data_IF_944802778771
#
_entry.id   IF_944802778771
#
_cell.length_a   1.000
_cell.length_b   1.000
_cell.length_c   1.000
_cell.angle_alpha   90.00
_cell.angle_beta   90.00
_cell.angle_gamma   90.00
#
_symmetry.space_group_name_H-M   'P 1'
#
loop_
_entity.id
_entity.type
_entity.pdbx_description
1 polymer ?
#
# COMPACT_ATOMS: atom_id res chain seq x y z
N UNK A 1 -22.35 15.66 -54.24
CA UNK A 1 -21.22 16.32 -54.93
C UNK A 1 -20.46 16.17 -53.37
N UNK A 2 -19.39 15.75 -53.29
CA UNK A 2 -18.67 15.02 -51.97
C UNK A 2 -17.65 15.59 -52.04
N UNK A 3 -16.81 16.14 -51.01
CA UNK A 3 -15.25 16.99 -51.02
C UNK A 3 -15.29 16.94 -49.46
N UNK A 4 -15.29 15.48 -48.71
CA UNK A 4 -15.23 15.64 -47.04
C UNK A 4 -13.98 14.88 -47.45
N UNK A 5 -12.35 15.58 -47.33
CA UNK A 5 -11.23 15.23 -46.84
C UNK A 5 -11.12 14.66 -45.33
N UNK A 6 -10.27 13.54 -45.32
CA UNK A 6 -10.13 13.29 -44.27
C UNK A 6 -9.42 14.38 -42.95
N UNK A 7 -10.25 14.71 -42.16
CA UNK A 7 -9.49 16.02 -41.25
C UNK A 7 -8.63 15.60 -40.25
N UNK A 8 -7.24 15.21 -41.11
CA UNK A 8 -6.20 14.98 -40.35
C UNK A 8 -5.99 16.07 -39.68
N UNK A 9 -5.16 16.38 -37.91
CA UNK A 9 -4.70 17.25 -37.14
C UNK A 9 -3.41 17.94 -38.37
N UNK A 10 -3.57 19.31 -37.87
CA UNK A 10 -2.31 19.99 -38.88
C UNK A 10 -1.17 19.56 -38.13
N UNK A 11 0.00 18.93 -38.92
CA UNK A 11 1.43 18.95 -38.26
C UNK A 11 1.74 19.75 -37.09
N UNK A 12 1.61 21.07 -37.89
CA UNK A 12 2.09 22.29 -36.98
C UNK A 12 1.59 22.01 -35.24
N UNK A 13 0.54 21.88 -35.25
CA UNK A 13 0.05 21.42 -33.67
C UNK A 13 0.57 20.28 -33.20
N UNK A 14 0.65 19.08 -33.63
CA UNK A 14 1.65 18.19 -33.11
C UNK A 14 3.37 18.70 -32.34
N UNK A 15 4.20 19.68 -33.40
CA UNK A 15 5.46 19.78 -33.51
C UNK A 15 5.05 21.18 -32.10
N UNK A 16 4.03 21.34 -32.02
CA UNK A 16 4.11 22.42 -30.82
C UNK A 16 4.48 21.81 -29.59
N UNK A 17 3.06 20.46 -29.50
CA UNK A 17 2.77 19.63 -28.44
C UNK A 17 4.26 18.98 -28.17
N UNK A 18 5.04 18.51 -29.07
CA UNK A 18 6.09 17.68 -29.02
C UNK A 18 7.25 18.85 -28.39
N UNK A 19 7.58 20.48 -29.01
CA UNK A 19 7.97 21.32 -28.20
C UNK A 19 7.92 21.33 -26.68
N UNK A 20 6.26 21.50 -26.60
CA UNK A 20 5.95 21.25 -24.82
C UNK A 20 5.98 20.28 -24.20
N UNK A 21 6.44 18.99 -24.90
CA UNK A 21 7.04 18.06 -24.15
C UNK A 21 8.23 17.64 -23.57
N UNK A 22 9.15 18.03 -25.12
CA UNK A 22 10.48 18.25 -24.48
C UNK A 22 11.17 19.59 -23.27
N UNK A 23 10.22 20.58 -23.12
CA UNK A 23 10.62 21.35 -21.88
C UNK A 23 9.85 21.03 -20.77
N UNK A 24 8.83 20.05 -20.63
CA UNK A 24 9.02 19.33 -19.84
C UNK A 24 9.66 18.16 -19.08
N UNK A 25 10.14 17.60 -19.97
CA UNK A 25 10.99 16.55 -20.09
C UNK A 25 12.21 17.20 -19.76
N UNK A 26 12.94 18.08 -19.93
CA UNK A 26 13.69 19.44 -19.44
C UNK A 26 13.62 19.16 -18.13
N UNK A 27 12.53 19.98 -17.25
CA UNK A 27 11.64 20.24 -16.36
C UNK A 27 11.88 19.16 -15.66
N UNK A 28 10.99 18.07 -15.59
CA UNK A 28 11.34 16.95 -15.24
C UNK A 28 12.91 16.56 -14.52
N UNK A 29 13.49 16.54 -15.68
CA UNK A 29 15.13 16.41 -15.28
C UNK A 29 15.68 17.16 -14.49
N UNK A 30 15.27 18.57 -14.67
CA UNK A 30 15.72 19.69 -13.61
C UNK A 30 15.43 19.25 -12.32
N UNK A 31 13.91 19.38 -12.16
CA UNK A 31 13.68 18.87 -10.44
C UNK A 31 13.95 17.62 -10.19
N UNK A 32 15.14 16.50 -10.54
CA UNK A 32 15.36 15.28 -10.11
C UNK A 32 16.75 15.72 -9.40
N UNK A 33 17.45 16.91 -10.00
CA UNK A 33 18.37 17.39 -9.53
C UNK A 33 18.36 18.36 -7.91
N UNK A 34 16.84 18.92 -8.12
CA UNK A 34 16.58 19.97 -7.18
C UNK A 34 16.56 19.02 -5.99
N UNK A 35 16.98 19.54 -4.45
CA UNK A 35 16.44 18.65 -2.72
C UNK A 35 15.72 18.99 -2.65
N UNK A 36 14.50 18.95 -3.18
CA UNK A 36 13.19 19.41 -2.62
C UNK A 36 12.82 18.82 -1.78
N UNK A 37 13.18 17.82 -1.51
CA UNK A 37 12.82 16.74 -0.07
C UNK A 37 11.41 16.28 -0.04
N UNK A 38 10.74 16.38 1.42
CA UNK A 38 9.55 15.50 0.88
C UNK A 38 8.34 15.94 0.01
N UNK A 39 8.70 17.23 -0.70
CA UNK A 39 8.09 18.00 -1.88
C UNK A 39 8.29 17.02 -3.30
N UNK A 40 10.01 16.12 -3.79
CA UNK A 40 10.17 15.96 -4.54
C UNK A 40 9.01 14.69 -5.26
N UNK A 41 8.48 13.95 -4.77
CA UNK A 41 7.53 12.80 -5.51
C UNK A 41 6.40 13.80 -5.70
N UNK A 42 6.38 14.27 -4.92
CA UNK A 42 4.10 15.21 -5.33
C UNK A 42 4.84 16.07 -7.02
N UNK A 43 5.14 16.97 -6.72
CA UNK A 43 6.22 17.63 -7.67
C UNK A 43 6.33 16.86 -9.01
N UNK A 44 7.07 15.47 -8.84
CA UNK A 44 7.39 14.55 -9.71
C UNK A 44 6.08 14.42 -10.61
N UNK A 45 5.31 13.89 -9.92
CA UNK A 45 4.07 13.21 -10.29
C UNK A 45 3.36 14.17 -10.56
N UNK A 46 3.37 15.69 -10.72
CA UNK A 46 2.32 16.61 -11.16
C UNK A 46 2.73 16.48 -12.27
N UNK A 47 4.63 16.84 -12.64
CA UNK A 47 5.03 17.17 -13.79
C UNK A 47 4.95 15.78 -15.08
N UNK A 48 4.85 14.71 -14.12
CA UNK A 48 4.67 13.31 -15.03
C UNK A 48 2.92 13.43 -15.49
N UNK A 49 1.98 14.18 -14.83
CA UNK A 49 0.49 14.14 -15.09
C UNK A 49 0.31 15.26 -16.11
N UNK A 50 0.58 16.47 -15.79
CA UNK A 50 0.78 17.45 -17.01
C UNK A 50 1.33 16.51 -18.65
N UNK A 51 2.26 16.34 -18.41
CA UNK A 51 2.90 15.45 -19.39
C UNK A 51 2.03 14.38 -20.18
N UNK A 52 1.40 13.47 -19.22
CA UNK A 52 0.59 13.19 -19.70
C UNK A 52 -0.80 13.18 -20.64
N UNK A 53 -0.81 14.08 -19.94
CA UNK A 53 -2.27 15.25 -19.95
C UNK A 53 -2.48 15.19 -21.38
N UNK A 54 -0.94 16.32 -21.65
CA UNK A 54 -0.64 16.72 -23.16
C UNK A 54 -0.72 15.42 -24.58
N UNK A 55 -0.32 14.45 -24.10
CA UNK A 55 -0.13 12.90 -24.99
C UNK A 55 -1.25 12.79 -25.40
N UNK A 56 -2.04 12.04 -24.08
CA UNK A 56 -3.23 11.67 -24.29
C UNK A 56 -4.04 12.85 -25.37
N UNK A 57 -4.45 13.84 -24.70
CA UNK A 57 -4.98 15.19 -25.51
C UNK A 57 -4.72 15.05 -26.81
N UNK A 58 -3.45 15.41 -27.63
CA UNK A 58 -3.17 15.20 -29.05
C UNK A 58 -2.35 13.97 -29.88
N UNK A 59 -1.56 13.12 -28.70
CA UNK A 59 -1.49 12.49 -29.97
C UNK A 59 -1.98 10.95 -29.56
N UNK A 60 -2.96 10.50 -28.27
CA UNK A 60 -3.86 9.89 -28.32
C UNK A 60 -5.20 10.08 -29.14
N UNK A 61 -5.12 11.44 -29.67
CA UNK A 61 -6.08 11.84 -30.35
C UNK A 61 -7.52 12.12 -29.32
N UNK A 62 -7.34 12.02 -28.21
CA UNK A 62 -8.91 11.85 -27.50
C UNK A 62 -9.26 13.53 -27.50
N UNK A 63 -8.60 14.23 -27.77
CA UNK A 63 -9.64 15.80 -27.92
C UNK A 63 -10.30 15.51 -29.31
N UNK A 64 -10.27 14.93 -30.28
CA UNK A 64 -11.11 15.03 -31.53
C UNK A 64 -11.74 13.27 -31.43
N UNK A 65 -11.53 12.89 -31.08
CA UNK A 65 -11.84 11.30 -31.07
C UNK A 65 -13.66 11.02 -30.58
N UNK A 66 -14.24 9.85 -30.25
CA UNK A 66 -15.53 9.79 -30.05
C UNK A 66 -15.34 10.57 -28.26
N UNK A 67 -16.42 10.30 -27.75
CA UNK A 67 -16.45 11.09 -26.28
C UNK A 67 -15.84 9.82 -25.57
N UNK A 68 -16.50 8.23 -26.16
CA UNK A 68 -17.09 7.37 -25.02
C UNK A 68 -15.17 6.85 -24.80
N UNK A 69 -14.83 7.28 -25.75
CA UNK A 69 -13.06 7.00 -25.73
C UNK A 69 -12.33 7.56 -24.42
N UNK A 70 -12.99 9.32 -23.94
CA UNK A 70 -13.03 10.10 -23.54
C UNK A 70 -13.18 9.63 -22.06
N UNK A 71 -14.21 9.21 -22.11
CA UNK A 71 -14.81 8.89 -20.94
C UNK A 71 -14.43 7.52 -20.04
N UNK A 72 -14.21 5.98 -21.22
CA UNK A 72 -13.10 4.85 -20.87
C UNK A 72 -12.24 5.48 -20.22
N UNK A 73 -10.72 6.29 -20.72
CA UNK A 73 -9.92 6.72 -20.30
C UNK A 73 -9.98 7.49 -19.05
N UNK A 74 -10.87 8.62 -18.44
CA UNK A 74 -11.30 9.27 -17.65
C UNK A 74 -11.59 7.93 -16.62
N UNK A 75 -12.14 7.51 -16.62
CA UNK A 75 -12.64 5.97 -15.78
C UNK A 75 -11.35 5.54 -15.01
N UNK A 76 -10.88 5.05 -16.04
CA UNK A 76 -9.56 4.34 -15.74
C UNK A 76 -8.37 4.69 -14.86
N UNK A 77 -8.52 6.19 -15.79
CA UNK A 77 -7.46 7.45 -15.15
C UNK A 77 -7.77 7.86 -13.65
N UNK A 78 -9.18 7.61 -13.01
CA UNK A 78 -9.46 7.57 -11.76
C UNK A 78 -9.58 6.43 -10.80
N UNK A 79 -9.45 5.65 -11.93
CA UNK A 79 -9.16 3.78 -10.78
C UNK A 79 -7.77 3.92 -10.56
N UNK A 80 -6.74 4.56 -11.11
CA UNK A 80 -5.50 4.45 -11.34
C UNK A 80 -4.94 5.52 -9.95
N UNK A 81 -5.43 6.42 -10.25
CA UNK A 81 -5.46 7.49 -9.08
C UNK A 81 -5.36 7.04 -7.40
N UNK A 82 -7.25 6.38 -7.65
CA UNK A 82 -7.38 6.27 -6.34
C UNK A 82 -6.33 5.00 -5.36
N UNK A 83 -6.07 3.51 -6.69
CA UNK A 83 -5.03 2.89 -6.28
C UNK A 83 -3.75 3.06 -5.96
N UNK A 84 -3.09 4.46 -6.44
CA UNK A 84 -1.92 4.91 -6.21
C UNK A 84 -1.96 5.33 -5.00
N UNK A 85 -3.23 6.19 -4.59
CA UNK A 85 -3.01 7.20 -3.55
C UNK A 85 -3.49 6.23 -2.56
N UNK A 86 -4.15 5.32 -2.30
CA UNK A 86 -4.22 3.95 -1.35
C UNK A 86 -2.75 3.39 -1.33
N UNK A 87 -2.28 3.13 -2.09
CA UNK A 87 -0.72 2.74 -2.15
C UNK A 87 0.38 3.46 -1.09
N UNK A 88 0.18 4.60 -1.42
CA UNK A 88 0.60 5.80 -0.73
C UNK A 88 0.32 6.01 0.91
N UNK A 89 -0.47 6.33 0.83
CA UNK A 89 -1.19 5.98 2.27
C UNK A 89 -0.60 4.98 2.86
N UNK A 90 -1.25 3.61 2.52
CA UNK A 90 -0.53 2.82 2.96
C UNK A 90 0.63 2.04 3.70
N UNK A 91 1.72 2.97 2.24
CA UNK A 91 3.16 2.86 2.53
C UNK A 91 3.50 3.95 3.45
N UNK A 92 3.00 5.22 3.74
CA UNK A 92 3.05 5.88 5.01
C UNK A 92 2.79 5.84 6.12
N UNK A 93 1.88 5.16 6.13
CA UNK A 93 1.27 4.36 7.90
C UNK A 93 1.88 3.20 8.25
N UNK A 94 1.96 2.01 7.36
CA UNK A 94 2.56 1.18 7.40
C UNK A 94 3.66 0.53 8.81
N UNK A 95 4.28 1.80 8.99
CA UNK A 95 5.63 1.47 10.20
C UNK A 95 4.78 2.23 11.03
N UNK A 96 3.78 2.91 11.30
CA UNK A 96 3.52 3.84 12.50
C UNK A 96 1.98 2.94 13.64
N UNK A 97 2.15 1.63 13.01
CA UNK A 97 1.71 0.37 14.05
C UNK A 97 3.03 0.13 15.24
N UNK A 98 2.48 0.56 16.33
CA UNK A 98 3.61 0.03 17.52
C UNK A 98 3.95 -1.42 17.63
N UNK A 99 3.38 -2.00 16.80
CA UNK A 99 3.28 -3.94 17.15
C UNK A 99 4.29 -4.61 15.87
N UNK A 100 4.76 -3.34 15.11
CA UNK A 100 6.12 -3.97 14.45
C UNK A 100 6.93 -3.83 14.66
N UNK A 101 7.41 -3.18 15.84
CA UNK A 101 9.00 -3.28 16.03
C UNK A 101 9.57 -4.54 15.35
N UNK A 102 10.64 -4.25 14.44
CA UNK A 102 11.77 -5.18 13.97
C UNK A 102 12.28 -5.65 15.38
N UNK A 103 11.93 -6.48 16.10
CA UNK A 103 12.00 -7.41 17.25
C UNK A 103 12.91 -8.47 16.23
N UNK A 104 13.79 -8.75 15.54
CA UNK A 104 14.51 -9.03 14.78
C UNK A 104 13.83 -10.74 15.28
N UNK A 105 13.41 -11.21 14.02
CA UNK A 105 12.51 -12.73 14.09
C UNK A 105 13.00 -14.10 14.83
N UNK A 106 15.09 -13.59 14.93
CA UNK A 106 15.80 -14.41 16.01
C UNK A 106 15.51 -14.06 17.60
N UNK A 107 14.99 -13.46 18.16
CA UNK A 107 14.42 -12.85 19.31
C UNK A 107 13.53 -13.08 19.42
N UNK A 108 12.61 -13.33 18.56
CA UNK A 108 11.16 -14.30 18.42
C UNK A 108 11.47 -15.70 18.90
N UNK A 109 12.24 -15.92 17.88
CA UNK A 109 12.15 -17.49 17.43
C UNK A 109 13.47 -17.67 18.57
N UNK A 110 13.93 -17.05 19.43
CA UNK A 110 15.07 -17.27 21.02
C UNK A 110 14.10 -17.51 21.86
N UNK A 111 12.94 -16.76 22.23
CA UNK A 111 11.96 -16.66 23.10
C UNK A 111 11.07 -17.99 23.20
N UNK A 112 10.90 -18.11 21.60
CA UNK A 112 9.60 -19.28 21.15
C UNK A 112 10.90 -20.55 21.75
N UNK A 113 11.95 -20.70 21.15
CA UNK A 113 12.84 -22.12 21.78
C UNK A 113 13.00 -22.10 22.90
N UNK A 114 13.25 -21.24 24.06
CA UNK A 114 13.48 -21.28 25.88
C UNK A 114 11.88 -21.62 26.29
N UNK A 115 10.60 -21.21 25.55
CA UNK A 115 9.00 -21.82 25.91
C UNK A 115 8.62 -23.04 25.63
N UNK A 116 9.53 -23.62 24.31
CA UNK A 116 9.56 -24.56 23.80
C UNK A 116 10.44 -25.71 24.93
N UNK A 117 11.65 -25.44 24.72
CA UNK A 117 12.64 -26.07 26.17
C UNK A 117 11.90 -26.23 27.25
N UNK A 118 11.52 -24.97 27.74
CA UNK A 118 10.34 -25.04 29.01
C UNK A 118 9.08 -26.39 29.11
N UNK A 119 9.01 -26.30 27.96
CA UNK A 119 7.45 -27.02 27.48
C UNK A 119 8.49 -28.77 27.48
N UNK A 120 9.54 -29.31 27.08
CA UNK A 120 10.25 -30.54 27.13
C UNK A 120 10.63 -30.75 28.23
N UNK A 121 11.17 -29.83 29.09
CA UNK A 121 11.26 -30.37 30.57
C UNK A 121 10.53 -30.11 31.21
N UNK A 122 8.75 -30.01 30.78
CA UNK A 122 7.95 -30.51 32.01
C UNK A 122 7.54 -32.31 31.45
N UNK A 123 7.99 -33.52 31.92
CA UNK A 123 7.92 -35.32 31.42
C UNK A 123 6.57 -34.77 31.04
N UNK A 124 6.48 -35.41 30.19
CA UNK A 124 4.93 -36.00 29.69
C UNK A 124 4.12 -36.68 30.53
N UNK A 125 5.17 -37.63 31.64
CA UNK A 125 4.24 -37.98 32.30
C UNK A 125 3.13 -37.12 33.68
N UNK A 126 3.73 -35.98 33.37
CA UNK A 126 3.04 -34.41 34.42
C UNK A 126 1.98 -33.99 33.54
N UNK A 127 2.51 -34.23 32.23
CA UNK A 127 0.94 -33.66 31.21
C UNK A 127 -0.05 -34.60 31.23
N UNK A 128 -0.29 -36.23 31.18
CA UNK A 128 -0.96 -37.28 31.55
C UNK A 128 -1.60 -37.52 32.84
N UNK A 129 -2.44 -36.29 32.95
CA UNK A 129 -3.54 -36.63 34.01
C UNK A 129 -4.64 -37.00 33.53
N UNK A 130 -4.63 -38.40 33.90
CA UNK A 130 -5.47 -39.69 34.05
C UNK A 130 -7.12 -38.70 34.14
N UNK A 131 -8.31 -38.92 33.41
CA UNK A 131 -9.31 -38.77 34.53
C UNK A 131 -9.59 -38.64 36.20
N UNK A 132 -8.97 -40.09 36.22
CA UNK A 132 -8.61 -40.65 37.59
C UNK A 132 -7.95 -40.06 38.39
N UNK A 133 -6.79 -39.26 38.76
CA UNK A 133 -6.00 -38.57 39.26
C UNK A 133 -6.00 -36.91 38.99
N UNK A 134 -7.60 -36.91 39.27
CA UNK A 134 -7.59 -34.99 39.49
C UNK A 134 -7.93 -35.35 40.83
N UNK A 135 -7.43 -34.30 41.81
CA UNK A 135 -7.70 -34.40 43.12
C UNK A 135 -9.25 -34.54 43.68
N UNK A 136 -9.75 -35.23 44.15
CA UNK A 136 -11.11 -35.23 44.72
C UNK A 136 -11.63 -33.96 45.80
N UNK A 137 -12.22 -33.13 44.70
CA UNK A 137 -12.25 -31.57 45.11
C UNK A 137 -13.03 -31.58 46.62
N UNK A 138 -13.36 -32.60 47.40
CA UNK A 138 -13.61 -32.65 48.76
C UNK A 138 -13.20 -32.35 49.66
N UNK A 139 -11.77 -31.81 49.70
CA UNK A 139 -11.14 -30.94 50.57
C UNK A 139 -11.64 -30.07 50.92
N UNK A 140 -12.24 -29.14 49.93
CA UNK A 140 -12.40 -27.53 49.58
C UNK A 140 -13.88 -26.91 50.49
N UNK A 141 -14.70 -28.19 51.01
CA UNK A 141 -15.49 -27.69 51.69
C UNK A 141 -15.65 -28.01 53.01
N UNK A 142 -14.55 -28.32 53.85
CA UNK A 142 -14.79 -28.25 55.62
C UNK A 142 -14.23 -27.25 56.37
N UNK A 143 -13.68 -26.29 55.55
CA UNK A 143 -12.67 -25.52 56.18
C UNK A 143 -13.83 -24.05 56.29
N UNK A 144 -13.76 -24.09 57.36
CA UNK A 144 -15.13 -22.47 57.91
C UNK A 144 -16.64 -22.77 58.48
N UNK A 145 -16.66 -23.31 59.74
CA UNK A 145 -17.60 -22.86 60.52
C UNK A 145 -17.55 -23.33 61.74
N UNK A 146 -16.58 -23.18 62.19
CA UNK A 146 -16.28 -22.52 64.20
C UNK A 146 -15.53 -21.57 64.55
N UNK A 147 -15.94 -20.90 65.44
CA UNK A 147 -15.53 -19.73 66.16
C UNK A 147 -16.96 -18.45 66.22
N UNK A 148 -17.57 -18.24 67.13
CA UNK A 148 -17.03 -18.76 68.58
C UNK A 148 -18.39 -17.88 69.66
N UNK A 149 -18.36 -18.30 70.14
CA UNK A 149 -19.93 -18.12 71.56
C UNK A 149 -19.06 -16.36 71.95
#
# INVERSE_FOLDING_TARGET
>A
MAHDGPHIVPKSTLLKVFGALIVLTGLTVGVAYVPLGPLTVPVALGIAGMKATLVVLFFMHLKYDNPVNALTFTIGTIFVVVFVTITLLDTAFRGDLGNVTAQTVEEIQAEQERAQQRQDAIPSDSLRIAPSDYPNQNRGASMQSDGGS
#
